data_IF_844718293606
#
_entry.id   IF_844718293606
#
_cell.length_a   1.000
_cell.length_b   1.000
_cell.length_c   1.000
_cell.angle_alpha   90.00
_cell.angle_beta   90.00
_cell.angle_gamma   90.00
#
_symmetry.space_group_name_H-M   'P 1'
#
loop_
_entity.id
_entity.type
_entity.pdbx_description
1 polymer ?
#
# COMPACT_ATOMS: atom_id res chain seq x y z
N UNK A 1 -3.47 28.18 1.36
CA UNK A 1 -3.57 27.26 0.84
C UNK A 1 -3.82 25.91 2.01
N UNK A 2 -4.49 25.08 2.12
CA UNK A 2 -4.25 24.00 2.53
C UNK A 2 -4.50 22.64 1.80
N UNK A 3 -3.58 21.26 2.05
CA UNK A 3 -3.75 20.18 1.40
C UNK A 3 -4.55 19.39 2.30
N UNK A 4 -5.78 18.97 2.17
CA UNK A 4 -5.83 17.99 3.02
C UNK A 4 -6.40 16.06 2.49
N UNK A 5 -5.28 15.53 3.21
CA UNK A 5 -5.42 13.95 2.48
C UNK A 5 -6.72 13.28 2.90
N UNK A 6 -7.71 12.56 2.65
CA UNK A 6 -8.25 11.76 3.16
C UNK A 6 -8.49 10.23 2.56
N UNK A 7 -9.60 9.65 3.33
CA UNK A 7 -9.61 8.40 2.44
C UNK A 7 -10.80 8.72 1.40
N UNK A 8 -10.66 7.57 0.47
CA UNK A 8 -11.76 7.78 -0.92
C UNK A 8 -12.96 8.26 -0.44
N UNK A 9 -13.42 6.90 0.69
CA UNK A 9 -15.01 6.66 1.25
C UNK A 9 -15.80 8.40 1.78
N UNK A 10 -14.26 9.06 2.78
CA UNK A 10 -14.21 10.36 3.38
C UNK A 10 -14.17 11.64 2.37
N UNK A 11 -14.01 11.58 1.16
CA UNK A 11 -13.53 12.67 0.22
C UNK A 11 -15.21 13.09 -0.01
N UNK A 12 -16.61 12.27 -0.51
CA UNK A 12 -17.37 12.46 -1.11
C UNK A 12 -18.24 13.33 0.40
N UNK A 13 -17.76 13.13 1.48
CA UNK A 13 -18.77 13.83 2.96
C UNK A 13 -17.78 14.83 3.38
N UNK A 14 -16.61 14.55 3.08
CA UNK A 14 -16.36 16.21 3.50
C UNK A 14 -16.13 17.09 1.87
N UNK A 15 -16.36 17.00 0.68
CA UNK A 15 -16.78 17.77 -0.04
C UNK A 15 -18.00 18.20 -0.19
N UNK A 16 -18.89 17.54 0.41
CA UNK A 16 -20.17 17.93 1.46
C UNK A 16 -21.03 17.60 -0.49
N UNK A 17 -22.67 18.32 -0.43
CA UNK A 17 -23.49 18.31 -1.73
C UNK A 17 -23.20 19.45 -2.37
N UNK A 18 -22.61 19.39 -3.27
CA UNK A 18 -21.99 20.66 -4.48
C UNK A 18 -20.93 21.61 -3.72
N UNK A 19 -20.03 20.72 -3.13
CA UNK A 19 -18.78 21.13 -2.49
C UNK A 19 -18.73 22.37 -1.21
N UNK A 20 -20.11 22.16 -0.65
CA UNK A 20 -20.49 23.32 0.38
C UNK A 20 -19.77 22.99 1.65
N UNK A 21 -19.03 22.03 2.14
CA UNK A 21 -18.82 21.56 3.30
C UNK A 21 -17.04 22.37 2.90
N UNK A 22 -16.18 21.87 1.80
CA UNK A 22 -15.01 22.63 1.68
C UNK A 22 -15.25 24.41 1.71
N UNK A 23 -16.11 24.82 0.97
CA UNK A 23 -16.29 26.46 0.61
C UNK A 23 -16.45 27.14 1.93
N UNK A 24 -17.69 26.43 2.77
CA UNK A 24 -17.60 27.10 4.02
C UNK A 24 -16.75 27.00 5.04
N UNK A 25 -15.90 25.70 4.87
CA UNK A 25 -14.32 25.55 5.64
C UNK A 25 -13.36 26.59 5.65
N UNK A 26 -13.51 26.87 4.20
CA UNK A 26 -12.35 27.76 3.39
C UNK A 26 -12.80 29.21 3.95
N UNK A 27 -14.21 29.52 4.02
CA UNK A 27 -14.36 30.76 4.35
C UNK A 27 -14.25 31.24 5.89
N UNK A 28 -14.14 30.17 6.50
CA UNK A 28 -13.82 29.76 8.12
C UNK A 28 -12.61 29.85 8.76
N UNK A 29 -11.86 29.57 8.07
CA UNK A 29 -10.21 29.11 7.95
C UNK A 29 -9.29 30.68 7.35
N UNK A 30 -9.69 30.89 6.38
CA UNK A 30 -9.12 31.94 5.36
C UNK A 30 -8.27 30.76 4.33
N UNK A 31 -8.66 29.97 4.60
CA UNK A 31 -7.35 29.01 3.58
C UNK A 31 -8.32 28.51 2.49
N UNK A 32 -7.65 28.30 0.88
CA UNK A 32 -7.87 27.79 0.58
C UNK A 32 -7.47 26.39 0.24
N UNK A 33 -8.52 25.38 0.67
CA UNK A 33 -8.58 24.12 1.20
C UNK A 33 -8.87 23.11 -0.15
N UNK A 34 -7.46 22.03 -0.39
CA UNK A 34 -7.57 21.55 -1.78
C UNK A 34 -7.64 20.23 -1.15
N UNK A 35 -8.39 19.15 -1.62
CA UNK A 35 -9.16 17.51 -0.87
C UNK A 35 -8.08 17.03 -2.19
N UNK A 36 -7.33 15.87 -1.22
CA UNK A 36 -6.91 14.74 -2.40
C UNK A 36 -7.60 13.22 -1.42
N UNK A 37 -7.53 12.56 -2.48
CA UNK A 37 -7.42 11.20 -1.91
C UNK A 37 -6.33 10.97 -1.42
N UNK A 38 -6.44 9.96 -0.46
CA UNK A 38 -5.83 9.82 0.16
C UNK A 38 -5.57 8.31 -0.14
N UNK A 39 -4.84 7.77 -1.10
CA UNK A 39 -4.42 6.57 -1.92
C UNK A 39 -3.17 5.87 -0.58
N UNK A 40 -3.57 5.91 0.81
CA UNK A 40 -2.36 5.44 1.02
C UNK A 40 -2.73 3.94 1.21
N UNK A 41 -2.75 3.15 0.47
CA UNK A 41 -1.45 1.69 0.46
C UNK A 41 -0.03 2.01 0.28
N UNK A 42 0.60 3.01 -0.17
CA UNK A 42 1.67 3.14 -0.94
C UNK A 42 2.78 3.94 0.34
N UNK A 43 2.62 4.32 1.19
CA UNK A 43 3.33 5.37 2.22
C UNK A 43 4.16 4.08 3.56
N UNK A 44 3.31 2.98 3.71
CA UNK A 44 3.66 1.96 4.53
C UNK A 44 4.47 0.88 4.09
N UNK A 45 4.74 0.89 2.71
CA UNK A 45 5.20 -0.77 1.95
C UNK A 45 6.47 -0.70 2.24
N UNK A 46 6.84 -1.77 2.33
CA UNK A 46 8.48 -1.89 2.57
C UNK A 46 8.85 -2.89 1.11
N UNK A 47 9.83 -2.17 0.76
CA UNK A 47 10.50 -2.95 -0.64
C UNK A 47 11.10 -4.23 -0.02
N UNK A 48 11.15 -5.07 -1.23
CA UNK A 48 11.88 -6.27 -0.87
C UNK A 48 13.03 -6.81 -0.48
N UNK A 49 14.25 -5.69 -0.92
CA UNK A 49 15.09 -5.64 -0.50
C UNK A 49 15.67 -5.19 1.16
N UNK A 50 14.88 -4.91 1.80
CA UNK A 50 15.08 -4.38 3.25
C UNK A 50 15.10 -5.93 3.65
N UNK A 51 14.24 -7.08 3.38
CA UNK A 51 14.59 -8.08 4.23
C UNK A 51 15.52 -9.16 3.91
N UNK A 52 16.64 -8.63 2.77
CA UNK A 52 17.84 -9.70 2.20
C UNK A 52 18.67 -10.12 3.36
N UNK A 53 18.11 -9.86 5.10
CA UNK A 53 18.74 -10.38 6.03
C UNK A 53 17.80 -11.55 6.25
N UNK A 54 16.57 -11.58 6.34
CA UNK A 54 16.02 -12.69 6.31
C UNK A 54 15.63 -13.77 5.42
N UNK A 55 15.08 -12.89 4.12
CA UNK A 55 15.09 -14.02 3.44
C UNK A 55 15.85 -14.03 1.88
N UNK A 56 16.46 -14.86 1.35
CA UNK A 56 17.37 -15.65 0.21
C UNK A 56 17.15 -14.19 -0.71
N UNK A 57 18.43 -13.74 -1.30
CA UNK A 57 18.09 -12.47 -2.50
C UNK A 57 18.18 -13.25 -3.64
N UNK A 58 17.87 -14.54 -4.10
CA UNK A 58 17.68 -15.25 -5.25
C UNK A 58 15.89 -15.30 -5.06
N UNK A 59 15.39 -15.29 -4.05
CA UNK A 59 13.78 -15.54 -3.80
C UNK A 59 13.21 -14.00 -3.77
N UNK A 60 13.84 -12.74 -3.27
CA UNK A 60 13.52 -11.74 -3.43
C UNK A 60 13.77 -11.39 -5.15
N UNK A 61 14.78 -11.46 -5.92
CA UNK A 61 14.91 -11.86 -7.11
C UNK A 61 13.70 -12.31 -7.93
N UNK A 62 13.41 -13.52 -7.89
CA UNK A 62 12.22 -14.02 -8.45
C UNK A 62 10.87 -13.60 -8.16
N UNK A 63 10.86 -12.79 -7.17
CA UNK A 63 9.27 -11.99 -6.57
C UNK A 63 9.53 -10.73 -7.77
N UNK A 64 10.47 -9.81 -7.16
CA UNK A 64 10.85 -8.83 -8.50
C UNK A 64 10.56 -9.07 -9.41
N UNK A 65 10.66 -10.05 -10.45
CA UNK A 65 10.96 -10.64 -11.73
C UNK A 65 9.38 -10.86 -12.24
N UNK A 66 8.25 -10.98 -10.95
CA UNK A 66 6.95 -11.17 -11.34
C UNK A 66 6.43 -10.40 -11.24
N UNK A 67 7.01 -8.46 -11.06
CA UNK A 67 6.34 -7.25 -10.62
C UNK A 67 6.33 -7.25 -9.28
N UNK A 68 6.25 -8.25 -7.99
CA UNK A 68 6.67 -7.83 -6.65
C UNK A 68 7.70 -7.39 -6.10
N UNK A 69 7.40 -5.73 -6.22
CA UNK A 69 8.53 -5.37 -5.44
C UNK A 69 9.15 -4.86 -4.34
N UNK A 70 7.56 -5.38 -3.48
CA UNK A 70 6.96 -4.55 -2.37
C UNK A 70 7.03 -5.88 -1.15
N UNK A 71 6.25 -5.63 -0.12
CA UNK A 71 6.19 -6.53 1.02
C UNK A 71 4.69 -6.63 0.56
N UNK A 72 3.54 -5.96 0.82
CA UNK A 72 2.04 -5.45 0.52
C UNK A 72 1.92 -6.49 -1.25
N UNK A 73 3.16 -6.09 -1.76
CA UNK A 73 2.24 -6.85 -3.26
C UNK A 73 2.37 -7.87 -3.32
N UNK A 74 3.06 -8.95 -2.28
CA UNK A 74 3.36 -9.67 -2.55
C UNK A 74 2.11 -10.64 -1.53
N UNK A 75 2.00 -10.00 -0.35
CA UNK A 75 0.70 -10.44 0.48
C UNK A 75 -0.37 -10.18 -0.08
N UNK A 76 -0.97 -9.65 -1.40
CA UNK A 76 -2.02 -9.27 -2.14
C UNK A 76 -1.90 -10.30 -3.03
N UNK A 77 -1.32 -11.32 -3.20
CA UNK A 77 -1.40 -12.56 -4.29
C UNK A 77 -1.32 -13.60 -3.07
N UNK A 78 -2.03 -14.42 -3.64
CA UNK A 78 -2.49 -15.83 -3.35
C UNK A 78 -1.45 -16.60 -3.46
N UNK A 79 -0.88 -17.65 -2.05
CA UNK A 79 0.31 -18.46 -2.33
C UNK A 79 0.01 -19.45 -3.37
N UNK A 80 -1.10 -20.05 -4.02
CA UNK A 80 -0.99 -20.65 -5.26
C UNK A 80 -0.45 -20.52 -6.45
N UNK A 81 -0.83 -18.67 -6.42
CA UNK A 81 -0.44 -17.90 -7.43
C UNK A 81 0.90 -17.29 -7.51
N UNK A 82 1.58 -17.20 -6.72
CA UNK A 82 3.25 -16.84 -6.60
C UNK A 82 3.78 -18.33 -6.25
N UNK A 83 3.10 -19.28 -6.51
CA UNK A 83 3.75 -20.69 -6.72
C UNK A 83 3.98 -20.87 -8.09
N UNK A 84 3.01 -20.64 -9.02
CA UNK A 84 2.89 -21.35 -10.35
C UNK A 84 3.79 -20.13 -11.27
N UNK A 85 3.77 -18.72 -10.55
CA UNK A 85 4.83 -17.82 -11.16
C UNK A 85 6.47 -17.59 -10.94
N UNK A 86 6.28 -18.24 -9.96
CA UNK A 86 8.06 -18.16 -9.12
C UNK A 86 8.76 -19.96 -9.34
N UNK A 87 7.75 -20.62 -9.53
CA UNK A 87 8.53 -21.91 -9.61
C UNK A 87 9.36 -22.17 -7.85
N UNK A 88 8.84 -21.75 -6.90
CA UNK A 88 9.54 -21.69 -5.69
C UNK A 88 8.03 -22.68 -4.98
N UNK A 89 9.02 -23.56 -4.23
CA UNK A 89 8.41 -24.58 -3.66
C UNK A 89 7.36 -23.75 -2.28
N UNK A 90 5.86 -24.26 -2.33
CA UNK A 90 5.00 -23.79 -1.54
C UNK A 90 5.15 -23.26 -0.13
N UNK A 91 6.42 -24.38 0.95
CA UNK A 91 6.61 -24.38 1.88
C UNK A 91 7.36 -23.17 1.84
N UNK A 92 8.56 -22.13 1.16
CA UNK A 92 9.23 -21.69 1.23
C UNK A 92 8.29 -20.35 0.78
N UNK A 93 7.43 -20.29 -0.15
CA UNK A 93 6.58 -19.23 -0.27
C UNK A 93 5.58 -18.87 1.23
N UNK A 94 5.44 -19.47 1.80
CA UNK A 94 4.37 -19.91 3.42
C UNK A 94 5.24 -19.35 4.22
N UNK A 95 6.70 -19.91 4.34
CA UNK A 95 7.82 -18.88 5.22
C UNK A 95 8.20 -17.33 4.79
N UNK A 96 8.58 -16.90 3.58
CA UNK A 96 8.14 -15.51 2.82
C UNK A 96 7.48 -14.57 3.58
N UNK A 97 5.74 -15.48 3.23
CA UNK A 97 4.71 -15.09 3.43
C UNK A 97 4.47 -14.44 5.03
N UNK A 98 5.30 -15.80 5.90
CA UNK A 98 5.04 -15.33 7.43
C UNK A 98 6.04 -14.34 7.96
N UNK A 99 6.94 -14.43 7.41
CA UNK A 99 8.28 -12.88 7.62
C UNK A 99 7.67 -11.66 7.34
N UNK A 100 7.58 -11.70 5.93
CA UNK A 100 6.63 -10.27 5.87
C UNK A 100 5.19 -10.06 6.60
N UNK A 101 4.63 -10.85 6.92
CA UNK A 101 3.12 -10.51 7.98
C UNK A 101 3.74 -10.23 9.00
N UNK A 102 5.02 -10.86 9.70
CA UNK A 102 5.13 -10.36 11.36
C UNK A 102 5.98 -8.73 11.43
N UNK A 103 6.49 -8.60 10.38
CA UNK A 103 6.68 -6.75 10.44
C UNK A 103 5.69 -5.81 10.12
N UNK A 104 4.61 -6.67 9.40
CA UNK A 104 3.33 -5.87 9.49
C UNK A 104 2.22 -5.73 10.86
N UNK A 105 2.74 -6.91 12.02
CA UNK A 105 2.03 -6.81 13.45
C UNK A 105 2.56 -6.35 14.55
#
# INVERSE_FOLDING_TARGET
RADVYMKPDQVSLAIGKGGFNIKLAGKLTGYEIDVYRDTEGDNEDVVLSEFSDEIDEWIIKTLNDIGCDTAKSVLEIPVEELVRRTDLEEETIQEVVRILKSEFE
#
